data_IF_379913439668
#
_entry.id   IF_379913439668
#
_cell.length_a   1.000
_cell.length_b   1.000
_cell.length_c   1.000
_cell.angle_alpha   90.00
_cell.angle_beta   90.00
_cell.angle_gamma   90.00
#
_symmetry.space_group_name_H-M   'P 1'
#
loop_
_entity.id
_entity.type
_entity.pdbx_description
1 polymer ?
#
# COMPACT_ATOMS: atom_id res chain seq x y z
N UNK A 1 22.75 30.36 28.75
CA UNK A 1 21.35 30.50 29.10
C UNK A 1 20.86 30.18 30.46
N UNK A 2 19.89 30.22 31.20
CA UNK A 2 19.34 29.40 32.00
C UNK A 2 18.29 28.41 31.56
N UNK A 3 18.73 27.29 31.71
CA UNK A 3 17.68 26.39 31.75
C UNK A 3 17.10 25.76 32.73
N UNK A 4 15.48 25.56 32.70
CA UNK A 4 14.93 24.94 33.72
C UNK A 4 14.85 23.36 33.96
N UNK A 5 15.26 23.23 35.11
CA UNK A 5 15.34 22.18 35.89
C UNK A 5 13.82 21.58 35.83
N UNK A 6 13.59 19.84 35.97
CA UNK A 6 12.19 19.30 36.46
C UNK A 6 12.46 17.91 37.33
N UNK A 7 11.89 17.67 38.17
CA UNK A 7 11.72 16.14 38.61
C UNK A 7 10.47 15.38 37.49
N UNK A 8 10.96 14.44 37.26
CA UNK A 8 9.98 13.50 35.98
C UNK A 8 9.86 12.06 36.69
N UNK A 9 9.08 11.42 36.52
CA UNK A 9 8.67 10.00 37.31
C UNK A 9 9.43 9.52 35.33
N UNK A 10 9.46 8.20 35.57
CA UNK A 10 10.23 7.52 34.31
C UNK A 10 9.36 7.57 33.19
N UNK A 11 7.42 7.33 33.46
CA UNK A 11 6.84 7.59 32.27
C UNK A 11 7.01 8.84 32.17
N UNK A 12 6.52 9.93 32.64
CA UNK A 12 7.07 11.96 32.00
C UNK A 12 8.31 11.28 30.69
N UNK A 13 8.66 11.00 31.22
CA UNK A 13 10.79 10.91 30.69
C UNK A 13 10.65 9.82 29.38
N UNK A 14 10.12 8.68 29.71
CA UNK A 14 9.60 8.37 28.49
C UNK A 14 8.55 8.70 27.33
N UNK A 15 7.75 9.35 27.68
CA UNK A 15 6.66 10.13 27.22
C UNK A 15 7.38 11.09 26.34
N UNK A 16 8.30 12.26 26.84
CA UNK A 16 8.85 12.93 26.42
C UNK A 16 9.65 12.50 25.23
N UNK A 17 10.70 11.20 25.42
CA UNK A 17 11.68 11.24 24.27
C UNK A 17 11.24 9.74 23.98
N UNK A 18 10.04 9.23 23.38
CA UNK A 18 9.54 7.74 22.79
C UNK A 18 9.92 6.62 23.59
N UNK A 19 10.43 6.71 24.61
CA UNK A 19 11.31 5.63 25.94
C UNK A 19 12.41 5.59 25.97
N UNK A 20 13.55 6.52 25.21
CA UNK A 20 14.90 6.71 25.06
C UNK A 20 15.17 7.11 26.91
N UNK A 21 14.31 7.88 27.41
CA UNK A 21 14.78 8.02 28.68
C UNK A 21 13.32 7.25 29.54
N UNK A 22 13.83 6.40 29.88
CA UNK A 22 13.30 5.15 31.17
C UNK A 22 13.01 4.90 32.42
N UNK A 23 13.31 5.95 32.99
CA UNK A 23 13.87 6.07 34.64
C UNK A 23 13.66 7.54 35.00
N UNK A 24 13.14 7.47 36.47
CA UNK A 24 12.75 8.82 37.32
C UNK A 24 14.28 9.37 37.77
N UNK A 25 14.09 10.48 37.39
CA UNK A 25 15.23 11.62 37.66
C UNK A 25 15.03 13.36 37.55
N UNK A 26 15.98 13.67 37.73
CA UNK A 26 15.70 15.04 37.88
C UNK A 26 16.80 15.64 36.00
N UNK A 27 15.87 16.52 35.29
CA UNK A 27 16.47 16.39 34.35
C UNK A 27 16.07 18.14 33.87
N UNK A 28 16.75 18.54 32.61
CA UNK A 28 16.52 20.23 32.19
C UNK A 28 16.47 19.72 30.74
N UNK A 29 15.70 20.87 30.01
CA UNK A 29 15.09 20.54 29.02
C UNK A 29 15.55 22.08 28.22
N UNK A 30 16.62 21.94 27.00
CA UNK A 30 16.75 22.66 26.21
C UNK A 30 16.42 22.26 24.48
N UNK A 31 16.11 24.01 24.16
CA UNK A 31 16.11 24.11 22.60
C UNK A 31 17.28 24.19 21.99
N UNK A 32 18.02 23.39 20.96
CA UNK A 32 19.30 23.64 20.25
C UNK A 32 19.05 24.05 18.72
N UNK A 33 19.38 24.88 18.59
CA UNK A 33 19.45 25.48 16.80
C UNK A 33 21.27 25.03 16.08
N UNK A 34 20.56 24.07 15.46
CA UNK A 34 21.90 24.02 14.54
C UNK A 34 22.32 25.03 13.29
N UNK A 35 23.01 25.72 13.61
CA UNK A 35 23.66 26.66 12.42
C UNK A 35 24.01 26.37 11.13
N UNK A 36 24.47 24.98 11.02
CA UNK A 36 24.62 24.61 9.38
C UNK A 36 23.92 23.83 8.53
N UNK A 37 22.81 23.56 9.61
CA UNK A 37 21.40 23.08 8.71
C UNK A 37 20.27 23.81 8.87
N UNK A 38 20.28 24.81 10.03
CA UNK A 38 19.56 25.75 10.30
C UNK A 38 18.19 24.96 11.18
N UNK A 39 18.27 23.97 11.60
CA UNK A 39 17.36 23.11 12.19
C UNK A 39 17.23 23.66 13.59
N UNK A 40 16.12 23.10 14.45
CA UNK A 40 16.05 23.26 15.96
C UNK A 40 15.54 21.44 16.31
N UNK A 41 16.42 21.26 16.89
CA UNK A 41 16.42 20.06 18.04
C UNK A 41 16.44 20.01 19.67
N UNK A 42 15.57 19.44 19.92
CA UNK A 42 15.21 18.98 21.32
C UNK A 42 15.48 18.48 21.90
N UNK A 43 16.32 18.64 23.53
CA UNK A 43 16.68 17.45 24.17
C UNK A 43 16.43 17.56 25.74
N UNK A 44 15.97 16.29 26.38
CA UNK A 44 16.21 16.38 27.75
C UNK A 44 17.41 15.59 28.17
N UNK A 45 18.22 16.00 29.44
CA UNK A 45 19.11 15.34 29.95
C UNK A 45 19.20 15.73 31.80
N UNK A 46 19.93 14.73 31.85
CA UNK A 46 20.05 14.11 33.39
C UNK A 46 20.47 15.46 33.74
N UNK A 47 20.49 15.68 35.03
CA UNK A 47 21.12 16.63 36.12
C UNK A 47 21.38 16.25 37.70
N UNK A 48 22.35 16.47 38.28
CA UNK A 48 22.50 16.02 39.81
C UNK A 48 23.08 17.36 40.28
N UNK A 49 22.76 17.37 41.64
CA UNK A 49 23.37 18.70 42.36
C UNK A 49 24.76 18.11 43.58
N UNK A 50 25.56 18.40 42.73
CA UNK A 50 27.18 18.25 43.08
C UNK A 50 27.33 19.59 44.06
N UNK A 51 27.75 19.18 44.85
CA UNK A 51 28.71 20.64 45.98
C UNK A 51 27.65 21.61 45.69
N UNK A 52 26.13 21.83 45.42
CA UNK A 52 25.36 22.84 45.81
C UNK A 52 25.42 23.42 44.55
N UNK A 53 25.65 23.15 42.98
CA UNK A 53 25.63 23.29 41.99
C UNK A 53 24.87 22.11 40.89
N UNK A 54 24.43 22.44 40.25
CA UNK A 54 23.61 21.55 39.31
C UNK A 54 24.45 21.17 37.72
N UNK A 55 25.14 20.08 37.96
CA UNK A 55 25.80 19.29 36.89
C UNK A 55 25.17 18.60 36.09
N UNK A 56 25.44 18.38 34.93
CA UNK A 56 25.13 17.25 33.62
C UNK A 56 25.47 15.90 34.52
N UNK A 57 24.78 14.55 34.61
CA UNK A 57 24.97 13.93 34.66
C UNK A 57 25.71 13.07 33.72
N UNK A 58 27.05 12.34 34.14
CA UNK A 58 28.18 11.81 32.95
C UNK A 58 27.90 10.24 33.29
N UNK A 59 28.34 9.53 32.27
CA UNK A 59 29.03 8.39 32.77
C UNK A 59 30.29 8.22 33.06
N UNK A 60 30.78 7.03 33.76
CA UNK A 60 31.92 7.01 34.79
C UNK A 60 33.42 7.45 33.46
N UNK A 61 32.77 7.28 32.50
CA UNK A 61 34.10 7.91 31.47
C UNK A 61 34.08 9.24 31.19
N UNK A 62 32.70 9.74 31.60
CA UNK A 62 33.15 11.33 31.38
C UNK A 62 31.89 11.94 29.87
N UNK A 63 31.35 10.62 29.34
CA UNK A 63 29.95 10.76 28.23
C UNK A 63 28.65 11.24 28.93
N UNK A 64 28.05 12.42 28.22
CA UNK A 64 26.81 13.02 28.51
C UNK A 64 25.49 11.87 27.92
N UNK A 65 24.62 11.96 28.58
CA UNK A 65 23.16 11.41 27.62
C UNK A 65 22.51 12.41 27.47
N UNK A 66 22.36 12.95 26.06
CA UNK A 66 21.09 13.56 25.82
C UNK A 66 20.17 12.96 24.93
N UNK A 67 18.75 13.24 25.97
CA UNK A 67 17.45 12.10 24.81
C UNK A 67 17.06 12.71 23.92
N UNK A 68 16.59 12.46 23.02
CA UNK A 68 15.84 13.69 21.89
C UNK A 68 14.23 13.47 22.18
N UNK A 69 13.81 14.57 22.01
CA UNK A 69 12.31 14.53 22.45
C UNK A 69 11.44 14.53 21.24
N UNK A 70 10.64 13.62 21.49
CA UNK A 70 9.14 12.94 20.35
C UNK A 70 9.35 13.94 19.70
N UNK A 71 9.48 14.10 18.39
CA UNK A 71 9.01 15.08 16.92
C UNK A 71 7.60 14.79 17.03
N UNK A 72 7.73 13.09 16.83
CA UNK A 72 6.06 13.05 16.88
C UNK A 72 5.17 13.25 17.56
N UNK A 73 5.74 13.20 18.92
CA UNK A 73 5.05 13.43 20.34
C UNK A 73 4.34 15.13 20.40
N UNK A 74 5.69 15.66 20.21
CA UNK A 74 5.79 17.04 20.09
C UNK A 74 6.36 17.83 18.98
N UNK A 75 5.60 18.24 17.43
CA UNK A 75 6.04 18.60 16.57
C UNK A 75 6.51 20.20 16.55
N UNK A 76 5.88 20.95 17.49
CA UNK A 76 5.85 22.47 18.05
C UNK A 76 6.49 23.07 19.35
N UNK A 77 7.93 23.50 19.23
CA UNK A 77 8.56 24.52 19.93
C UNK A 77 7.44 24.57 21.44
N UNK A 78 6.04 24.94 21.87
CA UNK A 78 5.17 24.92 22.99
C UNK A 78 4.63 23.68 23.17
N UNK A 79 4.64 22.59 22.80
CA UNK A 79 3.61 21.44 22.79
C UNK A 79 5.07 21.01 23.86
N UNK A 80 6.34 21.15 24.37
CA UNK A 80 6.61 20.66 25.67
C UNK A 80 6.18 21.51 26.72
N UNK A 81 6.10 22.69 26.48
CA UNK A 81 5.43 23.40 27.90
C UNK A 81 4.00 22.88 27.82
N UNK A 82 3.22 22.99 26.94
CA UNK A 82 1.86 22.05 27.22
C UNK A 82 1.86 21.06 28.08
N UNK A 83 2.86 20.39 27.59
CA UNK A 83 2.67 19.05 28.60
C UNK A 83 3.49 19.60 29.90
N UNK A 84 4.01 20.13 30.08
CA UNK A 84 4.65 20.03 31.66
C UNK A 84 3.24 20.70 31.92
N UNK A 85 2.71 22.04 31.67
CA UNK A 85 1.29 22.37 31.89
C UNK A 85 0.45 21.72 32.12
N UNK A 86 0.10 20.92 31.17
CA UNK A 86 -0.82 19.79 31.80
C UNK A 86 -0.27 18.64 32.48
N UNK A 87 0.63 18.06 32.78
CA UNK A 87 1.44 17.54 34.38
C UNK A 87 1.53 18.16 35.61
N UNK A 88 1.20 19.43 35.36
CA UNK A 88 1.22 20.59 36.60
C UNK A 88 2.89 20.54 36.96
N UNK A 89 3.68 20.13 35.96
CA UNK A 89 5.03 20.19 36.41
C UNK A 89 5.92 21.75 36.69
N UNK A 90 6.55 21.70 37.49
CA UNK A 90 6.50 23.30 37.49
C UNK A 90 8.72 23.32 37.88
N UNK A 91 9.17 24.16 37.21
CA UNK A 91 10.55 23.92 37.76
C UNK A 91 11.15 24.23 38.87
N UNK A 92 12.11 23.08 39.33
CA UNK A 92 12.35 23.24 40.60
C UNK A 92 13.66 24.05 40.84
N UNK A 93 14.66 24.45 39.84
CA UNK A 93 15.42 25.16 39.57
C UNK A 93 16.44 24.70 38.65
N UNK A 94 17.16 26.30 38.31
CA UNK A 94 18.04 26.74 36.54
C UNK A 94 19.27 26.03 36.51
N UNK A 95 20.17 25.42 35.71
CA UNK A 95 21.32 25.15 35.19
C UNK A 95 21.46 26.21 34.19
N UNK A 96 23.19 26.40 33.90
CA UNK A 96 23.54 26.97 33.10
C UNK A 96 24.29 25.76 32.73
N UNK A 97 24.08 25.59 31.56
CA UNK A 97 24.86 25.12 30.70
C UNK A 97 25.72 25.25 29.34
N UNK A 98 27.04 25.99 29.40
CA UNK A 98 28.17 25.87 28.60
C UNK A 98 28.33 25.02 27.45
N UNK A 99 27.76 24.14 27.24
CA UNK A 99 27.83 23.22 26.38
C UNK A 99 27.26 23.34 25.05
N UNK A 100 28.11 24.16 24.15
CA UNK A 100 27.78 24.52 23.22
C UNK A 100 27.50 23.55 21.92
N UNK A 101 28.63 22.90 22.13
CA UNK A 101 28.33 21.57 21.17
C UNK A 101 27.33 20.42 21.61
N UNK A 102 26.52 20.06 20.80
CA UNK A 102 25.43 18.91 21.70
C UNK A 102 26.41 17.73 21.09
N UNK A 103 26.54 17.59 22.67
CA UNK A 103 28.00 16.42 22.38
C UNK A 103 26.94 15.21 22.04
N UNK A 104 27.70 14.69 20.62
CA UNK A 104 27.00 13.57 19.99
C UNK A 104 25.06 12.99 20.04
N UNK A 105 24.93 14.35 19.29
CA UNK A 105 23.41 13.51 19.34
C UNK A 105 23.69 12.36 18.19
N UNK A 106 22.71 10.96 18.98
CA UNK A 106 22.68 10.21 18.01
C UNK A 106 21.28 10.56 17.44
N UNK A 107 21.48 11.40 16.41
CA UNK A 107 20.75 11.18 15.28
C UNK A 107 21.20 9.98 15.01
N UNK A 108 20.15 8.96 14.88
CA UNK A 108 20.68 7.78 14.34
C UNK A 108 20.01 8.22 12.84
N UNK A 109 21.54 7.83 12.30
CA UNK A 109 21.43 8.04 10.63
C UNK A 109 20.11 7.79 9.68
N UNK A 110 19.51 8.27 9.46
CA UNK A 110 18.55 7.36 8.68
C UNK A 110 19.13 6.60 7.55
N UNK A 111 19.31 5.71 7.41
CA UNK A 111 20.29 5.18 6.34
C UNK A 111 18.65 4.31 5.24
N UNK A 112 19.55 3.62 4.07
CA UNK A 112 18.63 3.22 2.89
C UNK A 112 17.63 2.11 3.23
N UNK A 113 16.44 1.63 2.98
CA UNK A 113 15.53 0.84 3.64
C UNK A 113 16.44 -0.27 2.94
N UNK A 114 16.68 -1.61 3.74
CA UNK A 114 16.54 -2.79 3.06
C UNK A 114 15.11 -3.93 2.94
N UNK A 115 14.99 -3.97 1.60
CA UNK A 115 14.07 -4.49 0.88
C UNK A 115 14.61 -6.04 0.13
N UNK A 116 13.63 -7.01 0.25
CA UNK A 116 13.73 -8.25 -0.50
C UNK A 116 12.84 -8.46 -1.02
N UNK A 117 13.23 -8.91 -2.89
CA UNK A 117 11.83 -9.25 -3.54
C UNK A 117 11.88 -10.85 -3.03
N UNK A 118 10.73 -11.41 -2.85
CA UNK A 118 10.31 -12.79 -2.44
C UNK A 118 10.20 -13.95 -4.07
N UNK A 119 10.22 -14.98 -3.75
CA UNK A 119 9.66 -16.02 -4.77
C UNK A 119 7.86 -15.80 -4.56
N UNK A 120 7.66 -15.11 -5.78
CA UNK A 120 6.23 -15.44 -5.80
C UNK A 120 6.01 -17.13 -5.50
N UNK A 121 5.11 -17.43 -5.10
CA UNK A 121 4.69 -19.11 -5.39
C UNK A 121 3.65 -18.68 -6.44
N UNK A 122 3.99 -19.90 -7.38
CA UNK A 122 2.48 -20.02 -8.15
C UNK A 122 1.27 -20.14 -8.06
N UNK A 123 0.75 -19.48 -6.49
CA UNK A 123 -0.52 -19.06 -6.15
C UNK A 123 -1.08 -18.14 -7.42
N UNK A 124 -1.21 -18.72 -8.60
CA UNK A 124 -1.92 -18.26 -9.62
C UNK A 124 -2.86 -18.30 -9.44
N UNK A 125 -3.84 -17.31 -8.39
CA UNK A 125 -5.20 -17.44 -8.31
C UNK A 125 -6.02 -17.20 -9.26
N UNK A 126 -7.16 -17.20 -9.68
CA UNK A 126 -7.91 -16.91 -10.86
C UNK A 126 -8.01 -15.35 -10.83
N UNK A 127 -7.16 -14.63 -9.94
CA UNK A 127 -7.47 -13.19 -10.12
C UNK A 127 -6.11 -12.98 -10.35
N UNK A 128 -5.30 -13.15 -11.19
CA UNK A 128 -4.19 -12.74 -11.59
C UNK A 128 -2.96 -13.33 -10.92
N UNK A 129 -1.22 -12.38 -11.10
CA UNK A 129 -0.06 -13.21 -10.95
C UNK A 129 0.09 -11.76 -9.19
N UNK A 130 0.21 -12.59 -8.32
CA UNK A 130 0.58 -12.01 -6.79
C UNK A 130 2.55 -11.76 -6.69
N UNK A 131 2.83 -11.04 -6.22
CA UNK A 131 4.47 -10.49 -6.30
C UNK A 131 4.35 -10.62 -4.40
N UNK A 132 4.95 -10.84 -3.81
CA UNK A 132 5.21 -10.86 -2.46
C UNK A 132 6.97 -10.15 -2.43
N UNK A 133 6.93 -9.13 -1.01
CA UNK A 133 8.36 -8.83 -0.54
C UNK A 133 8.13 -8.45 0.59
N UNK A 134 9.74 -8.54 1.05
CA UNK A 134 9.47 -7.80 2.54
C UNK A 134 10.62 -6.69 2.47
N UNK A 135 10.56 -6.07 3.84
CA UNK A 135 11.31 -4.84 4.31
C UNK A 135 12.48 -5.52 5.70
N UNK A 136 13.54 -6.00 5.29
CA UNK A 136 14.09 -6.14 6.54
C UNK A 136 14.55 -5.66 7.12
N UNK A 137 14.83 -4.00 7.00
CA UNK A 137 15.05 -3.11 8.10
C UNK A 137 14.66 -1.63 7.17
N UNK A 138 14.25 -0.74 8.19
CA UNK A 138 13.64 0.41 7.80
C UNK A 138 14.79 1.66 7.66
N UNK A 139 15.85 1.14 8.70
CA UNK A 139 16.85 2.10 8.02
C UNK A 139 17.32 3.83 9.45
N UNK A 140 16.13 3.19 9.95
CA UNK A 140 15.82 4.00 11.03
C UNK A 140 14.90 5.27 10.53
N UNK A 141 14.40 5.01 9.19
CA UNK A 141 13.20 5.99 8.30
C UNK A 141 11.81 5.77 8.38
N UNK A 142 11.14 6.45 8.20
CA UNK A 142 9.33 6.04 8.25
C UNK A 142 9.33 5.99 5.86
N UNK A 143 9.20 5.02 5.94
CA UNK A 143 8.52 3.88 4.46
C UNK A 143 7.47 4.87 3.80
N UNK A 144 7.46 5.47 2.93
CA UNK A 144 6.90 6.64 2.45
C UNK A 144 6.29 5.91 1.28
N UNK A 145 6.99 4.92 0.43
CA UNK A 145 6.59 4.24 -0.96
C UNK A 145 7.19 2.73 -0.61
N UNK A 146 6.62 1.72 -0.91
CA UNK A 146 7.03 0.13 -1.83
C UNK A 146 6.27 -0.57 -2.48
N UNK A 147 6.41 -1.21 -3.06
CA UNK A 147 6.07 -1.69 -4.52
C UNK A 147 7.13 -2.79 -5.10
N UNK A 148 6.78 -3.10 -6.53
CA UNK A 148 7.59 -3.30 -7.96
C UNK A 148 8.02 -2.65 -8.83
N UNK A 149 9.28 -3.02 -9.22
CA UNK A 149 9.66 -2.75 -10.59
C UNK A 149 9.54 -4.35 -11.01
N UNK A 150 8.73 -3.60 -12.62
CA UNK A 150 8.54 -4.80 -13.31
C UNK A 150 9.09 -4.53 -14.93
N UNK A 151 9.78 -5.68 -15.53
CA UNK A 151 9.87 -5.01 -17.24
C UNK A 151 10.39 -6.60 -17.90
N UNK A 152 10.07 -6.74 -18.85
CA UNK A 152 10.56 -7.50 -20.06
C UNK A 152 12.18 -7.65 -20.35
N UNK A 153 12.42 -6.53 -19.35
CA UNK A 153 14.07 -6.58 -20.31
C UNK A 153 14.72 -6.87 -18.61
N UNK A 154 15.98 -7.44 -18.51
CA UNK A 154 16.41 -8.03 -17.27
C UNK A 154 17.20 -6.62 -16.80
N UNK A 155 17.29 -5.34 -17.19
CA UNK A 155 18.27 -4.37 -17.64
C UNK A 155 17.20 -2.95 -16.86
N UNK A 156 16.08 -3.60 -16.80
CA UNK A 156 14.72 -2.64 -16.15
C UNK A 156 15.03 -1.55 -17.13
N UNK A 157 14.89 -1.79 -18.53
CA UNK A 157 14.82 -0.62 -19.48
C UNK A 157 13.12 -0.16 -19.35
N UNK A 158 13.09 1.29 -19.28
CA UNK A 158 11.61 1.96 -18.74
C UNK A 158 10.72 0.46 -18.14
N UNK A 159 10.60 0.23 -16.76
CA UNK A 159 10.39 -0.59 -15.75
C UNK A 159 8.52 -0.10 -15.72
N UNK A 160 7.93 -0.68 -15.53
CA UNK A 160 6.41 -0.33 -15.10
C UNK A 160 7.02 -0.62 -13.44
N UNK A 161 6.23 1.04 -12.29
CA UNK A 161 6.11 0.63 -11.45
C UNK A 161 5.27 0.57 -10.64
N UNK A 162 4.86 -0.24 -9.89
CA UNK A 162 3.57 -0.55 -9.25
C UNK A 162 3.56 -0.42 -7.80
N UNK A 163 3.37 0.36 -7.30
CA UNK A 163 3.52 0.71 -5.85
C UNK A 163 2.08 -0.58 -5.05
N UNK A 164 2.59 -0.89 -3.88
CA UNK A 164 1.78 -1.68 -3.02
C UNK A 164 0.70 -0.80 -2.70
N UNK A 165 -0.79 -0.68 -2.51
CA UNK A 165 -1.99 -0.67 -1.36
C UNK A 165 -2.22 -0.38 -0.28
N UNK A 166 -1.05 -0.72 0.68
CA UNK A 166 -0.80 -0.93 1.85
C UNK A 166 1.08 -0.20 2.20
N UNK A 167 1.22 0.63 1.26
CA UNK A 167 2.27 1.65 1.12
C UNK A 167 2.88 2.22 2.35
N UNK A 168 2.16 1.83 3.64
CA UNK A 168 2.27 2.77 5.04
C UNK A 168 2.45 1.96 6.07
N UNK A 169 2.06 0.48 6.18
CA UNK A 169 1.60 0.07 6.86
C UNK A 169 3.38 -0.64 7.30
N UNK A 170 3.99 -0.65 8.54
CA UNK A 170 4.91 -0.89 9.47
C UNK A 170 5.22 -2.69 8.92
N UNK A 171 4.19 -3.37 8.32
CA UNK A 171 3.74 -4.95 7.42
C UNK A 171 5.23 -5.15 7.18
N UNK A 172 6.39 -5.66 7.61
CA UNK A 172 7.93 -6.28 7.33
C UNK A 172 7.26 -6.97 5.85
N UNK A 173 5.87 -7.72 5.43
CA UNK A 173 5.77 -8.10 4.05
C UNK A 173 5.13 -6.98 3.31
N UNK A 174 4.74 -7.27 1.84
CA UNK A 174 3.95 -6.33 1.41
C UNK A 174 3.66 -7.18 -0.27
N UNK A 175 2.71 -7.25 -1.20
CA UNK A 175 2.45 -7.46 -2.01
C UNK A 175 1.35 -6.80 -3.05
N UNK A 176 1.78 -7.35 -4.42
CA UNK A 176 1.12 -6.37 -5.30
C UNK A 176 0.40 -7.53 -6.09
N UNK A 177 -0.36 -7.03 -6.60
CA UNK A 177 -1.39 -8.18 -7.48
C UNK A 177 -1.80 -7.33 -8.79
N UNK A 178 -1.40 -8.22 -9.76
CA UNK A 178 -1.40 -8.45 -11.21
C UNK A 178 -2.21 -8.57 -12.17
N UNK A 179 -2.59 -8.14 -12.74
CA UNK A 179 -3.82 -8.65 -13.73
C UNK A 179 -3.84 -8.19 -15.03
N UNK A 180 -2.33 -7.80 -15.68
CA UNK A 180 -2.47 -7.20 -17.05
C UNK A 180 -1.06 -8.07 -18.02
N UNK A 181 -0.35 -8.90 -17.24
CA UNK A 181 1.02 -9.45 -17.73
C UNK A 181 0.24 -10.61 -18.87
N UNK A 182 1.03 -10.56 -19.83
CA UNK A 182 0.13 -11.46 -20.90
C UNK A 182 0.90 -12.78 -20.53
N UNK A 183 -0.42 -13.51 -21.13
CA UNK A 183 0.18 -15.28 -20.73
C UNK A 183 1.65 -15.75 -22.15
N UNK A 184 2.29 -16.60 -21.29
CA UNK A 184 3.46 -17.11 -22.29
C UNK A 184 4.93 -16.27 -22.26
N UNK A 185 4.57 -14.95 -21.64
CA UNK A 185 5.62 -13.94 -21.47
C UNK A 185 6.48 -14.36 -20.17
N UNK A 186 7.50 -13.67 -20.19
CA UNK A 186 8.78 -13.91 -19.08
C UNK A 186 8.79 -12.34 -18.83
N UNK A 187 8.87 -11.33 -17.74
CA UNK A 187 9.23 -10.77 -17.05
C UNK A 187 10.39 -10.85 -15.43
N UNK A 188 10.70 -9.73 -15.63
CA UNK A 188 11.86 -9.59 -14.42
C UNK A 188 10.84 -8.56 -13.35
N UNK A 189 11.30 -8.74 -12.29
CA UNK A 189 10.82 -8.16 -11.33
C UNK A 189 11.67 -7.52 -9.98
N UNK A 190 11.82 -6.78 -9.16
CA UNK A 190 12.45 -6.65 -7.87
C UNK A 190 11.44 -5.53 -7.38
N UNK A 191 11.43 -5.98 -5.62
CA UNK A 191 10.75 -4.78 -4.68
C UNK A 191 11.94 -3.42 -5.01
N UNK A 192 11.08 -2.34 -4.46
CA UNK A 192 11.38 -0.84 -3.89
C UNK A 192 11.17 -0.62 -2.46
N UNK A 193 11.79 -0.10 -2.26
CA UNK A 193 11.82 0.92 -0.82
C UNK A 193 12.07 1.86 -1.05
N UNK A 194 10.99 3.06 0.28
CA UNK A 194 12.10 4.32 -0.31
C UNK A 194 11.24 4.94 1.36
N UNK A 195 12.35 5.62 1.87
CA UNK A 195 12.33 6.74 3.13
C UNK A 195 13.24 7.53 3.02
N UNK A 196 13.58 8.61 3.75
CA UNK A 196 14.18 10.07 4.32
C UNK A 196 15.64 9.99 3.58
N UNK A 197 16.25 9.06 3.45
CA UNK A 197 17.35 8.82 2.74
C UNK A 197 17.52 8.19 1.22
N UNK A 198 16.06 7.70 1.08
CA UNK A 198 16.08 7.52 -0.78
C UNK A 198 15.91 6.43 -0.57
N UNK A 199 15.30 5.91 -2.22
CA UNK A 199 15.11 4.50 -2.62
C UNK A 199 16.72 3.41 -2.72
N UNK A 200 15.75 1.95 -1.91
CA UNK A 200 17.08 1.01 -2.27
C UNK A 200 15.98 -0.17 -2.76
N UNK A 201 16.33 -0.92 -3.78
CA UNK A 201 15.91 -1.94 -4.29
C UNK A 201 16.05 -3.39 -4.02
N UNK A 202 15.53 -4.19 -4.33
CA UNK A 202 15.42 -5.68 -4.03
C UNK A 202 16.49 -6.17 -4.96
N UNK A 203 16.19 -7.86 -4.63
CA UNK A 203 16.89 -8.43 -5.49
C UNK A 203 16.21 -8.50 -6.96
N UNK A 204 16.26 -9.32 -7.89
CA UNK A 204 15.93 -9.45 -9.21
C UNK A 204 15.41 -10.72 -9.38
N UNK A 205 14.12 -10.98 -9.80
CA UNK A 205 13.25 -12.15 -9.46
C UNK A 205 12.91 -12.60 -11.11
N UNK A 206 12.69 -13.51 -11.69
CA UNK A 206 11.96 -13.95 -13.06
C UNK A 206 10.95 -14.68 -12.83
N UNK A 207 9.98 -14.45 -13.67
CA UNK A 207 8.57 -14.80 -13.67
C UNK A 207 7.91 -14.96 -15.20
N UNK A 208 7.83 -16.14 -15.20
CA UNK A 208 7.28 -16.54 -16.78
C UNK A 208 5.75 -16.66 -16.54
N UNK A 209 4.65 -15.96 -17.09
CA UNK A 209 3.39 -15.97 -17.36
C UNK A 209 3.15 -17.19 -17.49
N UNK A 210 2.02 -17.95 -17.18
CA UNK A 210 1.71 -19.46 -17.64
C UNK A 210 0.71 -19.24 -19.16
N UNK A 211 1.39 -19.98 -20.15
CA UNK A 211 -0.36 -20.12 -21.21
C UNK A 211 -1.48 -20.03 -20.79
N UNK A 212 -2.45 -19.72 -22.11
CA UNK A 212 -4.01 -19.01 -21.64
C UNK A 212 -4.47 -20.50 -21.13
N UNK A 213 -3.68 -22.00 -21.85
CA UNK A 213 -4.72 -23.00 -21.03
C UNK A 213 -4.56 -23.58 -19.91
N UNK A 214 -3.04 -22.45 -18.99
CA UNK A 214 -3.44 -22.69 -17.33
C UNK A 214 -4.95 -22.32 -16.49
N UNK A 215 -4.66 -20.87 -17.33
CA UNK A 215 -6.46 -20.09 -16.46
C UNK A 215 -7.27 -20.55 -17.01
N UNK A 216 -8.47 -21.62 -15.98
CA UNK A 216 -9.47 -22.31 -16.05
C UNK A 216 -10.62 -21.57 -16.59
N UNK A 217 -11.24 -21.93 -17.87
CA UNK A 217 -12.17 -20.93 -18.34
C UNK A 217 -13.41 -20.95 -17.53
N UNK A 218 -13.85 -19.55 -16.57
CA UNK A 218 -14.61 -19.52 -15.29
C UNK A 218 -16.09 -20.30 -16.33
N UNK A 219 -16.23 -20.23 -17.31
CA UNK A 219 -17.57 -21.24 -17.76
C UNK A 219 -17.75 -22.40 -17.96
N UNK A 220 -16.40 -23.25 -17.94
CA UNK A 220 -16.48 -24.86 -17.63
C UNK A 220 -16.47 -25.40 -16.53
N UNK A 221 -17.90 -24.44 -15.30
CA UNK A 221 -18.72 -25.21 -14.30
C UNK A 221 -19.03 -26.75 -14.54
N UNK A 222 -19.07 -27.30 -13.52
CA UNK A 222 -19.92 -28.55 -13.71
C UNK A 222 -21.34 -28.55 -13.73
N UNK A 223 -22.04 -28.91 -14.50
CA UNK A 223 -23.55 -28.49 -15.00
C UNK A 223 -24.20 -29.13 -14.04
N UNK A 224 -25.26 -28.50 -13.84
CA UNK A 224 -26.15 -28.42 -12.82
C UNK A 224 -27.00 -29.72 -12.97
N UNK A 225 -27.19 -29.85 -13.87
CA UNK A 225 -28.79 -30.95 -14.62
C UNK A 225 -28.39 -31.20 -15.65
N UNK A 226 -29.32 -32.48 -15.99
CA UNK A 226 -29.21 -33.12 -17.33
C UNK A 226 -29.40 -32.47 -18.72
N UNK A 227 -28.63 -32.48 -19.68
CA UNK A 227 -28.57 -31.28 -20.83
C UNK A 227 -27.89 -30.66 -20.55
N UNK A 228 -26.56 -30.18 -19.73
CA UNK A 228 -25.70 -29.75 -20.10
C UNK A 228 -25.26 -28.28 -19.39
N UNK A 229 -26.61 -27.87 -18.61
CA UNK A 229 -26.51 -26.27 -18.41
C UNK A 229 -26.03 -25.84 -16.80
N UNK A 230 -25.27 -25.09 -16.69
CA UNK A 230 -25.07 -24.38 -16.08
C UNK A 230 -25.46 -23.23 -15.29
N UNK A 231 -25.17 -22.44 -13.87
CA UNK A 231 -25.56 -21.64 -13.40
C UNK A 231 -24.55 -20.91 -12.62
N UNK A 232 -24.38 -19.87 -12.90
CA UNK A 232 -23.25 -18.96 -12.01
C UNK A 232 -24.43 -17.82 -11.64
N UNK A 233 -23.55 -17.95 -10.06
CA UNK A 233 -24.81 -16.42 -9.17
C UNK A 233 -24.44 -15.31 -9.48
N UNK A 234 -23.77 -14.70 -10.21
CA UNK A 234 -24.14 -13.17 -10.85
C UNK A 234 -24.39 -13.31 -12.53
N UNK A 235 -23.68 -14.10 -13.21
CA UNK A 235 -24.13 -14.22 -14.57
C UNK A 235 -25.38 -14.89 -14.51
N UNK A 236 -26.04 -15.64 -14.03
CA UNK A 236 -27.30 -16.85 -14.78
C UNK A 236 -26.88 -17.99 -15.43
N UNK A 237 -28.20 -18.28 -15.73
CA UNK A 237 -28.10 -19.86 -16.58
C UNK A 237 -27.64 -19.65 -17.88
N UNK A 238 -26.80 -20.84 -18.08
CA UNK A 238 -26.21 -20.51 -19.18
C UNK A 238 -25.84 -22.20 -19.79
N UNK A 239 -25.86 -22.58 -21.13
CA UNK A 239 -25.47 -23.83 -22.17
C UNK A 239 -24.33 -23.75 -22.77
N UNK A 240 -23.34 -24.01 -22.41
CA UNK A 240 -21.60 -23.85 -22.73
C UNK A 240 -21.83 -24.50 -23.88
N UNK A 241 -21.15 -24.46 -25.33
CA UNK A 241 -20.94 -25.20 -26.45
C UNK A 241 -19.13 -25.53 -26.69
N UNK A 242 -19.03 -26.26 -27.21
CA UNK A 242 -17.09 -26.97 -27.57
C UNK A 242 -16.25 -25.81 -28.02
N UNK A 243 -17.45 -24.77 -28.70
CA UNK A 243 -16.60 -23.76 -29.67
C UNK A 243 -16.95 -22.16 -29.31
N UNK A 244 -16.79 -21.85 -28.01
CA UNK A 244 -16.71 -21.00 -27.26
C UNK A 244 -18.32 -20.24 -27.49
N UNK A 245 -19.16 -20.48 -28.37
CA UNK A 245 -20.75 -20.65 -27.70
C UNK A 245 -21.20 -20.95 -27.02
N UNK A 246 -22.02 -19.87 -26.28
CA UNK A 246 -22.79 -20.07 -24.85
C UNK A 246 -24.03 -19.55 -25.45
N UNK A 247 -25.41 -20.57 -25.10
CA UNK A 247 -26.09 -20.05 -25.42
C UNK A 247 -27.01 -19.41 -23.64
N UNK A 248 -27.44 -18.13 -23.08
CA UNK A 248 -27.60 -17.91 -21.89
C UNK A 248 -28.97 -17.39 -22.12
N UNK A 249 -29.48 -17.75 -20.92
CA UNK A 249 -31.58 -18.14 -20.84
C UNK A 249 -32.02 -16.65 -20.92
N UNK A 250 -31.16 -15.57 -21.13
CA UNK A 250 -31.93 -14.87 -20.85
C UNK A 250 -31.00 -13.58 -22.12
N UNK A 251 -29.83 -13.56 -22.69
CA UNK A 251 -28.90 -12.96 -23.49
C UNK A 251 -29.17 -13.62 -25.07
N UNK A 252 -30.07 -14.91 -24.49
CA UNK A 252 -29.61 -15.19 -26.27
C UNK A 252 -27.90 -15.86 -26.47
N UNK A 253 -27.84 -16.57 -27.47
CA UNK A 253 -26.23 -16.58 -27.99
C UNK A 253 -25.42 -15.18 -28.34
N UNK A 254 -24.27 -16.08 -27.81
CA UNK A 254 -23.48 -14.96 -27.41
C UNK A 254 -21.90 -15.59 -27.01
N UNK A 255 -21.35 -15.36 -27.62
CA UNK A 255 -20.21 -15.90 -28.04
C UNK A 255 -18.71 -15.12 -26.92
N UNK A 256 -17.90 -16.34 -26.13
CA UNK A 256 -17.19 -15.61 -25.20
C UNK A 256 -15.52 -15.61 -25.17
N UNK A 257 -15.30 -14.91 -24.38
CA UNK A 257 -13.63 -14.79 -24.99
C UNK A 257 -13.06 -14.16 -23.09
N UNK A 258 -12.25 -15.15 -22.30
CA UNK A 258 -12.00 -14.33 -21.33
C UNK A 258 -10.98 -13.30 -21.58
N UNK A 259 -10.32 -12.56 -20.60
CA UNK A 259 -9.45 -11.69 -20.62
C UNK A 259 -8.28 -12.46 -20.16
N UNK A 260 -8.74 -13.30 -19.68
CA UNK A 260 -7.51 -13.94 -19.02
C UNK A 260 -7.82 -13.61 -17.38
N UNK A 261 -8.43 -12.92 -16.81
CA UNK A 261 -8.17 -12.73 -15.44
C UNK A 261 -9.98 -13.16 -15.19
N UNK A 262 -10.71 -11.79 -14.15
CA UNK A 262 -12.19 -11.43 -13.83
C UNK A 262 -13.02 -11.05 -14.70
N UNK A 263 -12.34 -10.82 -15.88
CA UNK A 263 -13.08 -10.64 -16.59
C UNK A 263 -13.68 -10.88 -18.12
N UNK A 264 -14.67 -10.50 -18.82
CA UNK A 264 -15.30 -11.34 -19.85
C UNK A 264 -15.56 -10.60 -21.07
N UNK A 265 -15.42 -10.80 -22.13
CA UNK A 265 -15.40 -10.21 -23.31
C UNK A 265 -16.87 -11.25 -23.77
N UNK A 266 -18.14 -10.88 -24.33
CA UNK A 266 -19.16 -11.27 -24.67
C UNK A 266 -19.41 -11.00 -26.11
N UNK A 267 -19.53 -11.26 -26.84
CA UNK A 267 -20.03 -11.06 -28.07
C UNK A 267 -21.20 -11.08 -28.41
N UNK A 268 -22.21 -10.47 -28.58
CA UNK A 268 -23.63 -10.71 -29.03
C UNK A 268 -24.01 -9.51 -30.53
N UNK A 269 -24.90 -10.54 -31.46
CA UNK A 269 -24.79 -10.05 -32.72
C UNK A 269 -25.36 -9.14 -32.94
N UNK A 270 -26.55 -8.07 -31.86
CA UNK A 270 -26.54 -7.09 -32.11
C UNK A 270 -26.00 -5.86 -31.37
N UNK A 271 -24.84 -6.14 -30.68
CA UNK A 271 -23.70 -5.02 -29.67
C UNK A 271 -22.43 -4.92 -30.28
N UNK A 272 -22.37 -6.19 -30.30
CA UNK A 272 -20.79 -6.32 -30.88
C UNK A 272 -20.16 -7.09 -29.49
N UNK A 273 -18.64 -6.77 -29.31
CA UNK A 273 -17.80 -7.27 -28.28
C UNK A 273 -18.52 -6.24 -27.13
N UNK A 274 -18.94 -6.70 -26.06
CA UNK A 274 -19.13 -6.16 -24.28
C UNK A 274 -18.38 -6.81 -23.36
N UNK A 275 -17.55 -6.09 -22.59
CA UNK A 275 -17.22 -6.27 -21.27
C UNK A 275 -17.78 -5.89 -20.13
N UNK A 276 -17.66 -7.32 -19.35
CA UNK A 276 -18.32 -7.66 -18.09
C UNK A 276 -17.47 -8.11 -17.20
N UNK A 277 -17.74 -8.05 -15.57
CA UNK A 277 -17.16 -9.19 -14.71
C UNK A 277 -18.23 -9.36 -13.40
N UNK A 278 -18.45 -10.15 -12.39
CA UNK A 278 -19.10 -10.35 -11.45
C UNK A 278 -19.21 -8.84 -10.50
N UNK A 279 -18.20 -8.15 -10.38
CA UNK A 279 -18.54 -6.85 -9.63
C UNK A 279 -19.34 -5.11 -10.91
N UNK A 280 -19.19 -6.00 -11.66
CA UNK A 280 -19.69 -4.67 -12.58
C UNK A 280 -21.31 -5.32 -13.40
N UNK A 281 -21.51 -6.67 -13.50
CA UNK A 281 -22.90 -7.12 -13.77
C UNK A 281 -24.01 -6.65 -12.92
N UNK A 282 -25.29 -5.94 -14.06
CA UNK A 282 -26.08 -6.23 -15.28
C UNK A 282 -25.14 -4.80 -16.15
N UNK A 283 -23.92 -4.50 -15.81
CA UNK A 283 -23.43 -3.22 -16.70
C UNK A 283 -22.37 -4.25 -17.56
N UNK A 284 -22.15 -3.52 -18.77
CA UNK A 284 -21.46 -3.90 -19.94
C UNK A 284 -20.71 -2.86 -20.70
N UNK A 285 -19.31 -3.22 -20.47
CA UNK A 285 -18.99 -1.80 -21.36
C UNK A 285 -18.63 -2.28 -22.92
N UNK A 286 -19.23 -1.33 -23.62
CA UNK A 286 -18.93 -1.70 -25.17
C UNK A 286 -17.95 -1.23 -25.88
N UNK A 287 -16.97 -2.00 -26.64
CA UNK A 287 -15.86 -2.04 -27.32
C UNK A 287 -16.06 -0.85 -28.62
N UNK A 288 -17.11 -0.90 -28.88
CA UNK A 288 -17.13 -0.31 -30.43
C UNK A 288 -17.47 1.35 -29.99
N UNK A 289 -18.23 1.16 -29.15
CA UNK A 289 -18.89 2.72 -28.47
C UNK A 289 -18.13 3.54 -27.43
N UNK A 290 -17.05 2.60 -26.70
CA UNK A 290 -16.68 3.39 -25.44
C UNK A 290 -17.10 3.51 -24.47
N UNK A 291 -18.96 3.40 -24.11
CA UNK A 291 -19.63 3.51 -23.39
C UNK A 291 -20.47 2.25 -22.63
N UNK A 292 -21.26 2.66 -21.36
CA UNK A 292 -21.66 1.71 -20.52
C UNK A 292 -23.36 1.26 -21.30
N UNK A 293 -23.20 -0.28 -21.40
CA UNK A 293 -24.46 -0.79 -21.31
C UNK A 293 -25.08 -1.43 -20.28
N UNK A 294 -26.57 -1.29 -19.98
CA UNK A 294 -27.30 -1.97 -18.64
C UNK A 294 -28.11 -2.94 -19.02
N UNK A 295 -27.99 -4.26 -19.07
CA UNK A 295 -28.91 -4.94 -18.78
C UNK A 295 -29.90 -5.14 -18.26
N UNK A 296 -31.24 -4.87 -18.86
CA UNK A 296 -32.29 -5.32 -17.89
C UNK A 296 -32.94 -6.51 -17.98
N UNK A 297 -33.48 -6.75 -18.84
CA UNK A 297 -34.25 -8.26 -18.92
C UNK A 297 -34.39 -8.51 -20.69
N UNK A 298 -34.67 -10.11 -20.88
CA UNK A 298 -35.13 -10.04 -22.32
C UNK A 298 -36.64 -9.68 -22.25
N UNK A 299 -37.59 -9.31 -23.25
CA UNK A 299 -38.36 -9.39 -24.00
C UNK A 299 -38.67 -9.80 -25.49
N UNK A 300 -39.98 -10.84 -25.66
CA UNK A 300 -39.91 -11.45 -26.77
C UNK A 300 -38.80 -11.95 -27.39
N UNK A 301 -37.75 -12.64 -26.47
CA UNK A 301 -36.78 -13.48 -27.37
C UNK A 301 -35.53 -12.67 -27.07
N UNK A 302 -35.93 -11.33 -26.74
CA UNK A 302 -34.61 -10.46 -27.13
C UNK A 302 -33.94 -9.32 -25.82
N UNK A 303 -32.70 -9.50 -25.60
CA UNK A 303 -32.37 -8.42 -24.98
C UNK A 303 -32.81 -7.20 -24.74
N UNK A 304 -32.86 -6.48 -23.39
CA UNK A 304 -32.96 -5.17 -23.68
C UNK A 304 -31.34 -4.15 -22.69
N UNK A 305 -31.13 -3.39 -23.42
CA UNK A 305 -30.24 -2.74 -22.97
C UNK A 305 -30.62 -1.42 -22.66
N UNK A 306 -29.86 -0.81 -22.07
CA UNK A 306 -30.16 0.79 -21.30
C UNK A 306 -28.70 1.58 -21.64
N UNK A 307 -28.73 1.95 -23.18
CA UNK A 307 -27.36 2.76 -22.71
C UNK A 307 -27.07 4.10 -22.96
N UNK A 308 -26.36 4.14 -21.80
CA UNK A 308 -25.90 5.41 -21.28
C UNK A 308 -24.91 7.11 -22.03
N UNK A 309 -24.84 6.39 -23.43
CA UNK A 309 -24.47 7.11 -24.34
C UNK A 309 -25.06 8.17 -24.68
N UNK A 310 -26.64 7.64 -25.13
CA UNK A 310 -27.90 8.38 -25.60
C UNK A 310 -29.20 8.54 -24.45
N UNK A 311 -28.88 7.82 -23.45
CA UNK A 311 -30.04 7.36 -22.38
C UNK A 311 -31.04 7.13 -22.82
N UNK A 312 -31.05 5.74 -23.61
CA UNK A 312 -32.57 5.35 -24.08
C UNK A 312 -32.00 4.30 -23.74
N UNK A 313 -33.22 3.13 -23.98
CA UNK A 313 -33.19 1.51 -24.62
C UNK A 313 -33.36 1.21 -25.85
N UNK A 314 -32.31 0.29 -26.12
CA UNK A 314 -31.69 -0.05 -27.26
C UNK A 314 -32.52 -1.48 -27.63
N UNK A 315 -33.50 -1.74 -28.75
CA UNK A 315 -34.69 -2.79 -28.85
C UNK A 315 -34.02 -3.35 -30.08
N UNK A 316 -33.44 -4.14 -30.17
CA UNK A 316 -33.13 -5.10 -31.16
C UNK A 316 -34.40 -6.31 -30.95
N UNK A 317 -35.39 -5.83 -31.79
CA UNK A 317 -36.24 -7.27 -31.76
C UNK A 317 -36.06 -7.40 -33.17
N UNK A 318 -36.21 -9.10 -33.56
CA UNK A 318 -36.32 -10.14 -34.36
C UNK A 318 -37.12 -9.10 -35.48
N UNK A 319 -36.50 -8.08 -36.51
CA UNK A 319 -36.91 -7.87 -37.69
C UNK A 319 -37.29 -9.42 -38.67
N UNK A 320 -38.19 -9.53 -38.47
CA UNK A 320 -38.80 -10.83 -39.52
C UNK A 320 -39.20 -10.22 -40.50
N UNK A 321 -38.07 -10.21 -41.78
CA UNK A 321 -37.96 -9.66 -43.20
C UNK A 321 -38.83 -11.23 -43.65
N UNK A 322 -40.32 -10.73 -43.81
CA UNK A 322 -40.92 -11.14 -44.70
C UNK A 322 -40.92 -11.46 -46.24
#
# INVERSE_FOLDING_TARGET
MLIPIFALTAEQASQLTDGAAHFAGTYAFKDILDYTTNTEFRILFEVDEIGGEWNRVMDPNGFIFDFPISQAMFPHPWAVDDFFIRERLQPIDFIHDEFTDPGIIFEEEILLPIVRTLDSPQDMNYHGISLHAEILDNGNGNIFEKGFLISKSYRFDRPDRVPSIDSFAANERFEVDLNYLEPGKTYYYRSYAMNEAGEMLGNIKKLTVPDVDFFHNPWEMAPMQEGGWRYSHWFGSYLLMENDWMYHDQLGWIFTSSDHFEGHWIWIETHGWLWTQESTWPFLFSHETGNWLYFIKTMDGAPIFFNYHHNQYDYHGMGLNY
#
